data_IF_804503692567
#
_entry.id   IF_804503692567
#
_cell.length_a   1.000
_cell.length_b   1.000
_cell.length_c   1.000
_cell.angle_alpha   90.00
_cell.angle_beta   90.00
_cell.angle_gamma   90.00
#
_symmetry.space_group_name_H-M   'P 1'
#
loop_
_entity.id
_entity.type
_entity.pdbx_description
1 polymer ?
#
# COMPACT_ATOMS: atom_id res chain seq x y z
N UNK A 1 7.41 7.32 21.65
CA UNK A 1 6.46 7.15 21.37
C UNK A 1 5.11 7.91 20.60
N UNK A 2 5.44 9.35 21.10
CA UNK A 2 4.60 10.76 21.10
C UNK A 2 4.45 10.63 19.30
N UNK A 3 5.56 10.83 18.64
CA UNK A 3 5.95 10.86 17.32
C UNK A 3 5.37 9.54 16.52
N UNK A 4 5.77 8.17 16.78
CA UNK A 4 5.30 6.91 16.03
C UNK A 4 4.16 6.91 16.24
N UNK A 5 3.26 7.69 16.95
CA UNK A 5 1.65 7.72 17.13
C UNK A 5 1.13 8.82 15.67
N UNK A 6 1.53 9.51 16.27
CA UNK A 6 1.61 10.71 14.98
C UNK A 6 1.72 10.79 13.80
N UNK A 7 2.64 9.45 13.23
CA UNK A 7 3.04 8.84 12.42
C UNK A 7 1.66 7.52 11.33
N UNK A 8 1.42 7.22 12.76
CA UNK A 8 0.39 6.36 12.69
C UNK A 8 -1.31 6.56 11.97
N UNK A 9 -1.33 7.79 12.97
CA UNK A 9 -2.79 8.49 12.74
C UNK A 9 -2.63 9.15 11.13
N UNK A 10 -1.21 9.73 10.64
CA UNK A 10 -1.07 10.02 9.58
C UNK A 10 -1.63 9.76 8.70
N UNK A 11 -0.83 8.00 8.42
CA UNK A 11 -1.48 6.97 7.89
C UNK A 11 -2.34 6.32 7.70
N UNK A 12 -2.84 6.33 8.71
CA UNK A 12 -4.75 6.25 9.11
C UNK A 12 -5.41 6.66 8.01
N UNK A 13 -5.17 8.26 8.28
CA UNK A 13 -6.08 9.26 7.68
C UNK A 13 -5.67 8.88 6.20
N UNK A 14 -4.45 8.79 5.81
CA UNK A 14 -3.87 8.90 4.35
C UNK A 14 -4.67 7.33 3.71
N UNK A 15 -4.58 6.34 4.45
CA UNK A 15 -5.57 5.11 3.90
C UNK A 15 -7.02 5.46 3.89
N UNK A 16 -7.51 6.51 4.76
CA UNK A 16 -9.35 6.39 4.97
C UNK A 16 -9.60 7.41 3.93
N UNK A 17 -8.69 8.36 3.33
CA UNK A 17 -8.99 9.57 2.18
C UNK A 17 -8.84 8.68 1.05
N UNK A 18 -8.00 8.30 1.06
CA UNK A 18 -7.86 6.91 -0.10
C UNK A 18 -9.06 6.16 -0.18
N UNK A 19 -9.27 5.78 0.49
CA UNK A 19 -10.22 4.59 0.97
C UNK A 19 -12.02 5.27 0.42
N UNK A 20 -12.08 6.40 1.16
CA UNK A 20 -13.21 7.38 0.57
C UNK A 20 -13.16 7.45 -0.65
N UNK A 21 -12.16 8.06 -1.37
CA UNK A 21 -12.52 8.97 -2.50
C UNK A 21 -12.42 7.41 -3.69
N UNK A 22 -11.68 6.04 -3.24
CA UNK A 22 -12.25 4.97 -4.25
C UNK A 22 -13.39 4.60 -3.82
N UNK A 23 -14.28 4.39 -2.88
CA UNK A 23 -15.76 3.82 -2.96
C UNK A 23 -16.34 4.96 -3.26
N UNK A 24 -16.41 6.19 -3.13
CA UNK A 24 -17.18 7.67 -3.76
C UNK A 24 -17.04 7.56 -5.13
N UNK A 25 -16.13 7.15 -5.82
CA UNK A 25 -15.92 6.88 -7.44
C UNK A 25 -16.55 5.20 -7.44
N UNK A 26 -16.51 4.38 -6.71
CA UNK A 26 -17.43 3.26 -6.85
C UNK A 26 -19.09 3.68 -7.14
N UNK A 27 -19.74 3.85 -6.07
CA UNK A 27 -21.26 4.36 -6.21
C UNK A 27 -21.83 5.42 -6.85
N UNK A 28 -20.81 6.20 -7.61
CA UNK A 28 -21.19 7.07 -8.40
C UNK A 28 -20.98 6.47 -10.17
N UNK A 29 -21.38 5.31 -10.29
CA UNK A 29 -21.12 4.25 -11.79
C UNK A 29 -21.84 2.81 -11.45
N UNK A 30 -23.28 3.21 -12.14
CA UNK A 30 -23.90 1.84 -12.62
C UNK A 30 -23.44 0.94 -13.48
N UNK A 31 -23.78 -0.32 -13.01
CA UNK A 31 -22.82 -2.10 -13.20
C UNK A 31 -22.45 -1.80 -14.81
N UNK A 32 -23.43 -1.70 -15.80
CA UNK A 32 -22.65 -1.32 -17.19
C UNK A 32 -21.77 -0.13 -17.59
N UNK A 33 -21.16 0.76 -16.94
CA UNK A 33 -20.00 1.75 -16.72
C UNK A 33 -19.11 1.30 -16.39
N UNK A 34 -18.71 0.27 -15.54
CA UNK A 34 -17.69 0.12 -14.71
C UNK A 34 -15.93 -0.47 -15.62
N UNK A 35 -16.71 -0.85 -16.80
CA UNK A 35 -15.56 -1.50 -17.93
C UNK A 35 -15.13 -0.55 -18.66
N UNK A 36 -15.52 0.47 -18.81
CA UNK A 36 -15.60 1.64 -19.72
C UNK A 36 -14.85 2.81 -18.87
N UNK A 37 -15.52 2.86 -17.87
CA UNK A 37 -14.68 3.64 -16.48
C UNK A 37 -13.61 3.02 -15.43
N UNK A 38 -12.77 1.98 -15.94
CA UNK A 38 -11.68 1.60 -15.61
C UNK A 38 -11.08 2.24 -16.10
N UNK A 39 -10.69 2.63 -17.47
CA UNK A 39 -9.77 3.25 -18.31
C UNK A 39 -9.89 4.66 -17.38
N UNK A 40 -10.64 5.29 -17.32
CA UNK A 40 -11.03 6.78 -16.47
C UNK A 40 -10.05 6.68 -15.03
N UNK A 41 -10.33 5.87 -14.47
CA UNK A 41 -9.90 5.79 -13.00
C UNK A 41 -8.45 4.53 -13.12
N UNK A 42 -8.35 4.34 -14.05
CA UNK A 42 -6.64 3.59 -13.72
C UNK A 42 -5.74 4.10 -13.00
N UNK A 43 -5.43 5.93 -13.69
CA UNK A 43 -4.16 6.54 -13.03
C UNK A 43 -4.70 6.78 -11.54
N UNK A 44 -5.54 6.56 -11.21
CA UNK A 44 -6.27 6.78 -9.60
C UNK A 44 -5.81 5.60 -8.82
N UNK A 45 -6.08 4.45 -9.35
CA UNK A 45 -5.77 3.14 -8.59
C UNK A 45 -4.24 3.26 -9.12
N UNK A 46 -3.24 3.17 -9.95
CA UNK A 46 -2.27 3.52 -9.77
C UNK A 46 -1.69 4.48 -9.13
N UNK A 47 -2.49 5.65 -8.60
CA UNK A 47 -1.32 6.72 -7.85
C UNK A 47 -1.95 5.98 -6.02
N UNK A 48 -3.11 5.12 -6.09
CA UNK A 48 -3.73 4.55 -4.89
C UNK A 48 -2.76 3.66 -4.16
N UNK A 49 -1.98 2.46 -5.20
CA UNK A 49 -1.52 1.75 -5.14
C UNK A 49 0.13 1.72 -4.94
N UNK A 50 0.65 2.92 -5.58
CA UNK A 50 1.85 3.57 -5.07
C UNK A 50 2.42 4.34 -4.21
N UNK A 51 0.90 4.51 -3.50
CA UNK A 51 1.15 5.53 -2.50
C UNK A 51 0.93 4.43 -1.35
N UNK A 52 0.18 3.22 -1.37
CA UNK A 52 0.19 2.32 -0.88
C UNK A 52 1.61 1.55 -0.93
N UNK A 53 2.15 1.24 -1.68
CA UNK A 53 3.82 0.83 -1.51
C UNK A 53 4.77 1.45 -0.55
N UNK A 54 4.80 2.94 -1.15
CA UNK A 54 5.26 4.26 -0.77
C UNK A 54 4.95 4.37 0.89
N UNK A 55 4.16 3.99 1.56
CA UNK A 55 3.77 3.62 2.96
C UNK A 55 3.95 2.60 3.68
N UNK A 56 3.98 1.62 2.99
CA UNK A 56 5.04 0.46 3.39
C UNK A 56 6.48 0.25 3.66
N UNK A 57 6.89 0.78 3.02
CA UNK A 57 8.75 0.74 2.57
C UNK A 57 9.11 1.96 3.39
N UNK A 58 8.09 3.17 3.49
CA UNK A 58 8.53 4.15 4.77
C UNK A 58 8.49 3.52 6.63
N UNK A 59 6.98 2.98 6.42
CA UNK A 59 6.78 2.39 7.54
C UNK A 59 7.18 1.18 8.32
N UNK A 60 7.74 -0.06 7.49
CA UNK A 60 8.16 -1.46 7.67
C UNK A 60 9.24 -1.27 8.56
N UNK A 61 10.27 -0.27 8.77
CA UNK A 61 11.40 0.30 9.78
C UNK A 61 10.81 0.15 11.30
N UNK A 62 9.79 1.04 10.62
CA UNK A 62 8.93 1.43 12.50
C UNK A 62 8.61 0.67 13.07
N UNK A 63 7.64 -0.69 12.15
CA UNK A 63 6.67 -1.51 12.55
C UNK A 63 7.76 -2.91 13.14
N UNK A 64 8.74 -3.18 12.49
CA UNK A 64 9.97 -3.95 12.92
C UNK A 64 10.89 -3.33 14.27
N UNK A 65 10.78 -2.09 14.49
CA UNK A 65 11.72 -1.50 15.92
C UNK A 65 10.27 -1.65 16.53
N UNK A 66 8.92 -2.18 16.38
CA UNK A 66 7.65 -1.71 17.44
C UNK A 66 7.46 -3.10 17.70
N UNK A 67 7.53 -4.30 17.04
CA UNK A 67 7.28 -5.70 17.16
C UNK A 67 9.14 -6.29 18.23
N UNK A 68 9.78 -5.73 17.28
CA UNK A 68 11.75 -6.23 18.13
C UNK A 68 11.42 -6.04 19.22
N UNK A 69 11.00 -4.63 19.92
CA UNK A 69 11.08 -4.01 21.12
C UNK A 69 10.11 -4.91 22.10
N UNK A 70 8.56 -5.38 21.58
CA UNK A 70 8.23 -6.24 22.16
C UNK A 70 8.27 -7.23 22.21
N UNK A 71 9.13 -7.99 21.48
CA UNK A 71 9.54 -9.48 21.21
C UNK A 71 10.84 -10.06 21.64
N UNK A 72 11.63 -8.56 22.36
CA UNK A 72 12.75 -8.66 22.81
C UNK A 72 13.95 -9.12 22.10
N UNK A 73 13.37 -8.65 20.75
CA UNK A 73 14.75 -8.98 19.78
C UNK A 73 15.90 -8.28 20.12
N UNK A 74 17.17 -8.86 19.54
CA UNK A 74 18.47 -8.12 19.37
C UNK A 74 18.68 -7.05 18.60
N UNK A 75 19.05 -6.30 18.65
CA UNK A 75 19.44 -4.85 17.57
C UNK A 75 19.88 -5.41 16.41
N UNK A 76 20.72 -6.43 16.16
CA UNK A 76 21.07 -6.82 14.73
C UNK A 76 20.01 -7.73 14.37
N UNK A 77 19.11 -7.95 15.00
CA UNK A 77 17.82 -8.78 14.79
C UNK A 77 17.22 -7.60 13.74
N UNK A 78 16.51 -6.62 14.67
CA UNK A 78 16.05 -5.93 14.18
C UNK A 78 16.63 -4.54 13.10
N UNK A 79 17.60 -4.61 12.99
CA UNK A 79 18.37 -3.94 11.64
C UNK A 79 18.12 -4.71 10.93
N UNK A 80 18.38 -6.19 10.52
CA UNK A 80 18.09 -6.85 9.53
C UNK A 80 16.76 -7.13 9.16
N UNK A 81 15.73 -7.37 9.81
CA UNK A 81 14.54 -7.29 9.08
C UNK A 81 14.09 -5.70 8.71
N UNK A 82 14.95 -4.81 9.38
CA UNK A 82 14.67 -3.54 8.33
C UNK A 82 14.95 -3.58 7.56
N UNK A 83 16.17 -3.46 7.12
CA UNK A 83 16.74 -3.83 5.71
C UNK A 83 16.52 -4.57 4.93
N UNK A 84 15.17 -5.61 5.43
CA UNK A 84 14.91 -6.39 4.02
C UNK A 84 13.43 -5.49 3.45
N UNK A 85 13.36 -4.28 3.83
CA UNK A 85 12.61 -3.35 3.04
C UNK A 85 13.11 -2.95 0.95
N UNK A 86 13.96 -3.19 0.65
CA UNK A 86 13.92 -3.50 -0.35
C UNK A 86 13.49 -4.85 -1.10
N UNK A 87 13.84 -5.85 -0.48
CA UNK A 87 12.92 -7.19 -1.11
C UNK A 87 11.21 -7.32 -0.64
N UNK A 88 10.99 -6.56 0.34
CA UNK A 88 9.77 -6.16 0.38
C UNK A 88 8.84 -5.62 -0.88
N UNK A 89 10.28 -4.78 -1.25
CA UNK A 89 9.89 -3.58 -2.55
C UNK A 89 9.73 -4.56 -3.87
N UNK A 90 10.51 -5.49 -3.75
CA UNK A 90 10.52 -6.22 -5.06
C UNK A 90 10.00 -7.23 -5.33
N UNK A 91 9.30 -8.39 -4.04
CA UNK A 91 8.51 -8.75 -3.97
C UNK A 91 6.92 -8.22 -4.51
N UNK A 92 6.52 -6.74 -4.15
CA UNK A 92 5.58 -6.00 -4.71
C UNK A 92 5.62 -5.48 -6.11
N UNK A 93 6.57 -5.42 -6.50
CA UNK A 93 7.06 -5.25 -8.27
C UNK A 93 6.77 -6.48 -8.95
N UNK A 94 7.04 -7.46 -8.33
CA UNK A 94 6.13 -8.83 -8.88
C UNK A 94 5.25 -8.81 -8.76
N UNK A 95 4.65 -8.68 -7.54
CA UNK A 95 3.03 -8.77 -7.36
C UNK A 95 2.23 -7.88 -8.38
N UNK A 96 3.01 -7.11 -8.99
CA UNK A 96 2.19 -5.46 -9.41
C UNK A 96 2.41 -5.90 -11.34
N UNK A 97 3.51 -6.62 -11.51
CA UNK A 97 3.64 -7.19 -12.79
C UNK A 97 2.49 -8.68 -13.33
N UNK A 98 2.59 -9.25 -12.22
CA UNK A 98 1.25 -9.89 -12.30
C UNK A 98 0.00 -10.10 -12.60
N UNK A 99 -0.55 -8.47 -11.35
CA UNK A 99 -1.45 -8.05 -11.41
C UNK A 99 -1.92 -6.81 -13.15
N UNK A 100 -1.33 -5.84 -13.25
CA UNK A 100 -1.06 -5.72 -14.37
C UNK A 100 -1.44 -6.51 -15.67
N UNK A 101 -0.56 -7.49 -15.89
CA UNK A 101 -1.15 -8.50 -16.85
C UNK A 101 -1.76 -9.08 -16.74
N UNK A 102 -2.64 -9.49 -15.26
CA UNK A 102 -4.02 -10.02 -15.20
C UNK A 102 -4.85 -9.02 -15.40
N UNK A 103 -5.08 -7.98 -15.19
CA UNK A 103 -6.21 -6.69 -15.50
C UNK A 103 -6.32 -6.26 -17.48
N UNK A 104 -4.81 -6.63 -17.38
CA UNK A 104 -4.53 -6.32 -19.23
C UNK A 104 -5.51 -7.51 -20.01
N UNK A 105 -5.28 -8.96 -19.59
CA UNK A 105 -5.58 -9.73 -19.84
C UNK A 105 -7.54 -9.79 -19.88
N UNK A 106 -8.40 -9.78 -18.97
CA UNK A 106 -9.70 -9.33 -19.03
C UNK A 106 -10.32 -8.07 -19.51
N UNK A 107 -8.99 -6.89 -20.02
CA UNK A 107 -9.96 -6.05 -20.52
C UNK A 107 -10.01 -5.97 -22.31
N UNK A 108 -8.68 -7.03 -22.52
CA UNK A 108 -8.57 -7.36 -23.83
C UNK A 108 -9.46 -8.63 -24.13
#
# INVERSE_FOLDING_TARGET
MKKVFHLFIFVATLCAVLFFIGHSMISLTSGDSISKNASHYRYLFMLWRYGLYALILILWPYFVACIGKKQKWNAETIHYFSNQRIKLFVLFLIFEIFFVFNVISHLL
#
